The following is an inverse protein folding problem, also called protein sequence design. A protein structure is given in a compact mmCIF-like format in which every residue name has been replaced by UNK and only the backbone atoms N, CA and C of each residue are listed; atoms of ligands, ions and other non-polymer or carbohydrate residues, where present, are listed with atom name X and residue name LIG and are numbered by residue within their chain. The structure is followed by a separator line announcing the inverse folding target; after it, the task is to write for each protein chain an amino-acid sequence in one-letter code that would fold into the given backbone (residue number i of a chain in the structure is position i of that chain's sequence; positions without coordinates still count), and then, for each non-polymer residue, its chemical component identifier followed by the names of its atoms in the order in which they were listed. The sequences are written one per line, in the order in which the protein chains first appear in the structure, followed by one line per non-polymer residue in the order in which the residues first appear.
data_IF_986171411484
#
_entry.id   IF_986171411484
#
_cell.length_a   1.000
_cell.length_b   1.000
_cell.length_c   1.000
_cell.angle_alpha   90.00
_cell.angle_beta   90.00
_cell.angle_gamma   90.00
#
_symmetry.space_group_name_H-M   'P 1'
#
loop_
_entity.id
_entity.type
_entity.pdbx_description
1 polymer ?
#
# COMPACT_ATOMS: atom_id res chain seq x y z
N UNK A 1 -4.86 -56.00 12.45
CA UNK A 1 -4.79 -54.34 12.50
C UNK A 1 -5.61 -54.34 13.29
N UNK A 2 -4.70 -53.26 14.73
CA UNK A 2 -5.85 -53.09 16.15
C UNK A 2 -6.13 -51.91 15.41
N UNK A 3 -7.67 -51.75 16.05
CA UNK A 3 -8.81 -50.47 16.11
C UNK A 3 -8.11 -49.44 16.72
N UNK A 4 -7.07 -49.54 17.68
CA UNK A 4 -6.99 -48.35 18.55
C UNK A 4 -5.54 -47.42 17.94
N UNK A 5 -4.62 -48.06 16.72
CA UNK A 5 -3.58 -47.45 15.72
C UNK A 5 -4.65 -46.63 14.82
N UNK A 6 -5.91 -46.95 14.23
CA UNK A 6 -7.13 -46.16 13.33
C UNK A 6 -7.32 -44.73 13.98
N UNK A 7 -7.94 -45.02 15.64
CA UNK A 7 -8.24 -43.53 16.42
C UNK A 7 -7.05 -42.90 16.87
N UNK A 8 -5.91 -43.28 16.85
CA UNK A 8 -4.98 -42.74 17.37
C UNK A 8 -4.51 -41.71 16.50
N UNK A 9 -4.34 -42.23 14.99
CA UNK A 9 -4.05 -42.06 13.19
C UNK A 9 -4.40 -41.01 13.12
N UNK A 10 -6.19 -40.77 13.03
CA UNK A 10 -7.12 -40.21 13.02
C UNK A 10 -7.69 -38.82 13.92
N UNK A 11 -6.64 -39.04 15.25
CA UNK A 11 -6.72 -37.83 16.10
C UNK A 11 -5.52 -37.22 16.23
N UNK A 12 -4.60 -38.02 15.19
CA UNK A 12 -3.22 -37.27 14.64
C UNK A 12 -3.91 -36.37 13.85
N UNK A 13 -4.62 -36.27 12.78
CA UNK A 13 -4.43 -36.25 11.66
C UNK A 13 -5.71 -35.00 11.39
N UNK A 14 -6.41 -34.99 12.63
CA UNK A 14 -7.50 -33.92 12.96
C UNK A 14 -6.55 -32.12 13.56
N UNK A 15 -5.45 -33.15 14.62
CA UNK A 15 -5.11 -32.08 15.32
C UNK A 15 -4.08 -30.97 14.09
N UNK A 16 -2.95 -31.77 13.38
CA UNK A 16 -2.50 -31.31 12.18
C UNK A 16 -3.26 -30.45 11.70
N UNK A 17 -4.30 -31.09 11.16
CA UNK A 17 -5.42 -29.69 9.95
C UNK A 17 -5.94 -28.76 10.79
N UNK A 18 -6.35 -28.51 12.57
CA UNK A 18 -6.97 -27.38 13.34
C UNK A 18 -5.80 -26.72 12.98
N UNK A 19 -4.28 -27.30 13.59
CA UNK A 19 -2.79 -26.26 13.55
C UNK A 19 -2.21 -25.47 12.41
N UNK A 20 -2.40 -25.91 11.53
CA UNK A 20 -2.50 -25.68 10.11
C UNK A 20 -3.38 -24.62 9.32
N UNK A 21 -4.85 -24.64 9.79
CA UNK A 21 -6.05 -23.90 9.48
C UNK A 21 -5.81 -22.45 10.74
N UNK A 22 -5.11 -22.51 12.01
CA UNK A 22 -5.23 -21.67 12.93
C UNK A 22 -4.45 -20.57 12.54
N UNK A 23 -3.00 -21.07 12.25
CA UNK A 23 -1.31 -20.74 11.37
C UNK A 23 -2.14 -19.70 10.17
N UNK A 24 -2.58 -20.09 9.32
CA UNK A 24 -3.20 -19.56 8.30
C UNK A 24 -4.18 -18.25 8.38
N UNK A 25 -4.44 -18.63 9.77
CA UNK A 25 -6.07 -17.14 10.10
C UNK A 25 -5.19 -16.15 10.69
N UNK A 26 -4.06 -16.01 11.26
CA UNK A 26 -3.18 -15.00 11.96
C UNK A 26 -1.86 -14.83 10.79
N UNK A 27 -1.64 -15.23 9.84
CA UNK A 27 -0.52 -14.90 8.94
C UNK A 27 -1.68 -13.79 8.37
N UNK A 28 -1.59 -12.25 8.18
CA UNK A 28 -1.86 -10.91 7.75
C UNK A 28 -1.47 -11.63 5.77
N UNK A 29 -1.72 -11.29 4.96
CA UNK A 29 -1.39 -11.75 3.33
C UNK A 29 -0.40 -10.58 3.51
N UNK A 30 1.01 -11.22 3.52
CA UNK A 30 2.23 -10.83 2.96
C UNK A 30 1.94 -9.66 1.73
N UNK A 31 0.92 -9.06 1.61
CA UNK A 31 0.76 -8.20 0.59
C UNK A 31 2.79 -7.28 0.48
N UNK A 32 3.11 -7.97 -0.64
CA UNK A 32 4.47 -7.26 -0.62
C UNK A 32 4.26 -6.06 -1.27
N UNK A 33 4.86 -4.88 -0.83
CA UNK A 33 4.45 -4.03 -1.10
C UNK A 33 5.35 -3.91 -2.37
N UNK A 34 5.29 -4.59 -3.26
CA UNK A 34 5.82 -4.35 -5.30
C UNK A 34 5.67 -2.80 -4.47
N UNK A 35 6.69 -2.07 -5.06
CA UNK A 35 6.81 -0.33 -4.99
C UNK A 35 6.05 0.01 -6.80
N UNK A 36 4.58 0.06 -6.57
CA UNK A 36 3.88 0.55 -7.56
C UNK A 36 4.35 1.55 -8.23
N UNK A 37 5.19 1.60 -9.61
CA UNK A 37 5.00 2.71 -10.61
C UNK A 37 3.63 2.85 -10.71
N UNK A 38 3.94 4.09 -11.01
CA UNK A 38 2.96 5.20 -11.23
C UNK A 38 2.05 4.90 -12.23
N UNK A 39 0.93 4.32 -11.76
CA UNK A 39 -0.78 4.21 -13.03
C UNK A 39 -1.79 4.64 -11.79
N UNK A 40 -2.94 4.89 -12.75
CA UNK A 40 -3.97 5.58 -12.04
C UNK A 40 -4.62 3.84 -11.71
N UNK A 41 -4.24 2.64 -11.69
CA UNK A 41 -4.97 1.91 -10.45
C UNK A 41 -4.19 1.84 -9.06
N UNK A 42 -3.31 2.59 -8.45
CA UNK A 42 -2.29 2.80 -7.41
C UNK A 42 -2.45 4.17 -6.78
N UNK A 43 -3.34 4.90 -7.14
CA UNK A 43 -3.61 5.85 -6.15
C UNK A 43 -4.56 5.47 -5.30
N UNK A 44 -6.25 5.31 -5.67
CA UNK A 44 -7.27 4.32 -5.48
C UNK A 44 -6.45 3.15 -3.97
N UNK A 45 -5.65 2.25 -4.15
CA UNK A 45 -4.92 1.64 -2.91
C UNK A 45 -4.22 2.28 -1.85
N UNK A 46 -3.33 3.48 -2.42
CA UNK A 46 -2.97 4.07 -1.51
C UNK A 46 -3.69 5.19 -0.95
N UNK A 47 -5.08 5.58 -1.17
CA UNK A 47 -5.85 6.73 -0.57
C UNK A 47 -6.61 4.94 0.25
N UNK A 48 -6.67 4.44 -0.10
CA UNK A 48 -7.40 3.32 1.00
C UNK A 48 -6.44 2.78 2.39
N UNK A 49 -5.36 2.73 1.72
CA UNK A 49 -4.04 2.40 2.66
C UNK A 49 -4.25 3.95 3.84
N UNK A 50 -3.91 4.73 3.20
CA UNK A 50 -3.11 6.27 4.12
C UNK A 50 -4.51 6.82 4.91
N UNK A 51 -5.18 6.51 4.02
CA UNK A 51 -6.48 7.32 4.55
C UNK A 51 -8.13 6.79 4.32
N UNK A 52 -8.45 5.82 5.00
CA UNK A 52 -9.34 4.40 4.53
C UNK A 52 -10.72 5.62 4.78
N UNK A 53 -10.54 6.66 5.76
CA UNK A 53 -11.92 7.01 6.51
C UNK A 53 -12.33 8.70 5.50
N UNK A 54 -11.50 8.54 4.41
CA UNK A 54 -11.86 9.60 3.00
C UNK A 54 -12.21 9.04 1.74
N UNK A 55 -13.21 9.29 1.52
CA UNK A 55 -13.78 8.74 -0.01
C UNK A 55 -12.37 8.90 -1.20
N UNK A 56 -12.19 8.08 -1.76
CA UNK A 56 -11.23 8.75 -2.86
C UNK A 56 -11.57 9.20 -4.01
N UNK A 57 -12.05 9.76 -4.25
CA UNK A 57 -12.79 10.79 -5.17
C UNK A 57 -12.45 12.48 -4.67
N UNK A 58 -12.41 12.40 -3.24
CA UNK A 58 -12.47 13.49 -2.50
C UNK A 58 -10.82 13.24 -2.62
N UNK A 59 -10.18 12.67 -2.38
CA UNK A 59 -8.72 12.71 -2.60
C UNK A 59 -8.03 12.96 -3.40
N UNK A 60 -8.41 12.40 -4.56
CA UNK A 60 -8.52 12.68 -6.00
C UNK A 60 -8.43 14.34 -5.90
N UNK A 61 -9.52 14.56 -5.79
CA UNK A 61 -10.04 16.06 -6.37
C UNK A 61 -8.78 16.77 -5.20
N UNK A 62 -8.49 16.73 -4.23
CA UNK A 62 -7.56 17.47 -3.45
C UNK A 62 -5.94 17.28 -4.19
N UNK A 63 -5.80 16.26 -4.58
CA UNK A 63 -4.20 15.48 -5.10
C UNK A 63 -4.17 16.74 -6.54
N UNK A 64 -5.55 16.48 -7.15
CA UNK A 64 -5.30 17.02 -8.90
C UNK A 64 -5.57 18.74 -8.66
N UNK A 65 -5.73 19.08 -7.16
CA UNK A 65 -5.99 20.72 -7.15
C UNK A 65 -4.44 21.27 -6.58
N UNK A 66 -4.23 20.61 -5.69
CA UNK A 66 -2.69 21.07 -5.29
C UNK A 66 -1.33 20.31 -5.80
N UNK A 67 -1.82 19.07 -6.54
CA UNK A 67 0.06 19.25 -7.09
C UNK A 67 -0.53 19.25 -9.00
N UNK A 68 -1.73 18.49 -9.31
CA UNK A 68 -2.01 18.07 -10.47
C UNK A 68 -1.63 16.53 -11.01
N UNK A 69 -1.59 15.55 -9.55
CA UNK A 69 -0.95 14.31 -9.57
C UNK A 69 0.66 14.53 -10.25
N UNK A 70 1.30 15.53 -10.31
CA UNK A 70 2.55 15.62 -10.48
C UNK A 70 3.75 15.24 -8.61
N UNK A 71 4.15 14.69 -8.61
CA UNK A 71 4.67 13.89 -7.51
C UNK A 71 5.86 14.69 -6.98
N UNK A 72 6.29 16.32 -8.31
CA UNK A 72 7.52 16.66 -8.24
C UNK A 72 7.00 18.40 -7.71
N UNK A 73 6.02 18.44 -8.05
CA UNK A 73 5.00 20.02 -7.56
C UNK A 73 5.77 20.79 -6.12
N UNK A 74 5.75 21.44 -6.43
CA UNK A 74 6.42 22.68 -5.40
C UNK A 74 5.51 23.68 -5.15
N UNK A 75 4.93 24.07 -3.62
CA UNK A 75 4.54 24.79 -3.34
C UNK A 75 5.34 25.71 -2.47
N UNK A 76 5.50 27.20 -3.02
CA UNK A 76 6.27 28.48 -2.14
C UNK A 76 5.03 29.57 -1.64
N UNK A 77 6.01 29.63 -0.69
CA UNK A 77 4.62 30.50 0.35
C UNK A 77 5.09 32.37 0.10
N UNK A 78 3.92 32.84 -0.95
CA UNK A 78 4.21 34.21 -1.29
C UNK A 78 5.21 34.08 -2.37
N UNK A 79 5.11 33.16 -3.29
CA UNK A 79 6.04 33.10 -4.35
C UNK A 79 5.79 32.14 -4.98
N UNK A 80 6.05 31.98 -6.77
CA UNK A 80 6.20 31.22 -7.77
C UNK A 80 7.30 31.13 -8.57
N UNK A 81 7.50 29.13 -8.60
CA UNK A 81 8.56 28.80 -9.81
C UNK A 81 8.34 29.08 -11.00
N UNK A 82 9.05 29.52 -11.64
CA UNK A 82 8.68 30.03 -13.51
C UNK A 82 8.27 28.68 -13.96
N UNK A 83 9.03 27.11 -13.69
CA UNK A 83 8.44 25.72 -14.37
C UNK A 83 8.52 25.56 -12.70
N UNK A 84 7.24 24.01 -13.02
CA UNK A 84 7.64 22.74 -12.06
C UNK A 84 8.67 21.85 -12.39
N UNK A 85 8.85 21.25 -11.15
CA UNK A 85 9.77 20.01 -11.62
C UNK A 85 8.95 18.90 -12.31
N UNK A 86 10.21 18.14 -13.07
CA UNK A 86 9.57 17.33 -14.23
C UNK A 86 10.23 15.99 -13.83
N UNK A 87 11.27 15.85 -12.79
CA UNK A 87 12.13 14.63 -12.03
C UNK A 87 12.63 14.87 -10.65
N UNK A 88 12.97 14.12 -10.38
CA UNK A 88 13.47 14.12 -8.30
C UNK A 88 14.45 14.63 -8.30
N UNK A 89 15.53 14.55 -9.17
CA UNK A 89 16.59 15.59 -9.71
C UNK A 89 16.72 16.76 -9.65
N UNK A 90 15.59 17.30 -10.37
CA UNK A 90 15.00 18.45 -10.52
C UNK A 90 14.44 19.03 -9.33
N UNK A 91 13.66 18.46 -8.55
CA UNK A 91 12.79 18.77 -7.67
C UNK A 91 14.01 19.37 -6.53
N UNK A 92 15.07 17.76 -6.16
CA UNK A 92 16.03 18.16 -5.44
C UNK A 92 16.98 19.79 -5.58
N UNK A 93 17.40 19.53 -6.87
CA UNK A 93 17.90 20.82 -7.19
C UNK A 93 17.16 22.20 -7.18
N UNK A 94 16.03 22.42 -7.33
CA UNK A 94 15.28 23.44 -6.99
C UNK A 94 14.93 23.87 -5.89
N UNK A 95 14.97 22.77 -4.55
CA UNK A 95 15.09 23.01 -3.33
C UNK A 95 15.86 23.80 -2.87
N UNK A 96 16.84 23.42 -3.57
CA UNK A 96 18.48 23.91 -3.34
C UNK A 96 18.53 25.23 -2.85
N UNK A 97 17.81 25.76 -4.41
CA UNK A 97 18.09 27.07 -4.79
C UNK A 97 16.42 27.87 -3.97
N UNK A 98 16.16 27.66 -3.17
CA UNK A 98 15.10 28.18 -2.47
C UNK A 98 15.33 28.94 -0.79
#
# INVERSE_FOLDING_TARGET
MNARRLHSAAAALCATVALVALAFACVPPRVAHARASSGSGGFAQLARACAPNVDPDTLAALVRTESGFNPYAIGVVGAHLTRQPTSLDEARATVHEL
#
